data_IF_892944959612
#
_entry.id   IF_892944959612
#
_cell.length_a   1.000
_cell.length_b   1.000
_cell.length_c   1.000
_cell.angle_alpha   90.00
_cell.angle_beta   90.00
_cell.angle_gamma   90.00
#
_symmetry.space_group_name_H-M   'P 1'
#
loop_
_entity.id
_entity.type
_entity.pdbx_description
1 polymer ?
#
# COMPACT_ATOMS: atom_id res chain seq x y z
N UNK A 1 -3.00 8.22 -6.68
CA UNK A 1 -3.42 7.46 -6.11
C UNK A 1 -2.05 6.74 -5.20
N UNK A 2 -2.13 5.92 -3.98
CA UNK A 2 -1.11 5.68 -3.56
C UNK A 2 -1.82 4.74 -2.51
N UNK A 3 -0.92 3.89 -1.72
CA UNK A 3 -1.26 2.92 -0.25
C UNK A 3 -0.07 3.01 0.49
N UNK A 4 -0.52 2.31 1.63
CA UNK A 4 0.27 2.31 2.75
C UNK A 4 -0.03 1.22 3.12
N UNK A 5 0.88 0.53 4.15
CA UNK A 5 0.77 -0.44 5.47
C UNK A 5 1.74 -0.15 6.37
N UNK A 6 2.93 -0.55 6.91
CA UNK A 6 3.32 -0.20 7.53
C UNK A 6 5.27 -0.44 7.47
N UNK A 7 6.23 0.34 8.02
CA UNK A 7 7.60 -0.40 7.66
C UNK A 7 7.93 -1.37 8.01
N UNK A 8 8.51 -2.75 7.21
CA UNK A 8 8.88 -3.79 6.98
C UNK A 8 10.39 -4.22 7.67
N UNK A 9 10.32 -4.03 8.86
CA UNK A 9 11.28 -4.01 9.88
C UNK A 9 11.74 -5.75 9.95
N UNK A 10 11.28 -6.99 8.95
CA UNK A 10 11.58 -7.95 9.05
C UNK A 10 10.66 -8.57 7.79
N UNK A 11 11.21 -8.95 6.65
CA UNK A 11 10.87 -9.63 5.60
C UNK A 11 10.07 -10.76 6.05
N UNK A 12 8.47 -10.53 5.68
CA UNK A 12 7.74 -11.31 5.35
C UNK A 12 7.05 -11.28 4.14
N UNK A 13 7.25 -12.71 2.95
CA UNK A 13 6.49 -13.36 1.97
C UNK A 13 4.98 -12.71 1.92
N UNK A 14 4.29 -13.71 3.21
CA UNK A 14 3.06 -13.42 3.35
C UNK A 14 2.58 -13.29 4.81
N UNK A 15 2.08 -12.12 4.97
CA UNK A 15 1.59 -11.06 6.20
C UNK A 15 0.75 -11.87 6.80
N UNK A 16 -0.19 -12.44 5.61
CA UNK A 16 -2.04 -12.88 6.28
C UNK A 16 -1.97 -14.27 6.43
N UNK A 17 -1.41 -14.90 7.79
CA UNK A 17 -1.60 -16.18 7.83
C UNK A 17 -2.73 -17.32 7.78
N UNK A 18 -3.74 -16.44 8.04
CA UNK A 18 -5.27 -16.97 8.58
C UNK A 18 -6.25 -16.71 7.43
N UNK A 19 -5.56 -15.72 6.27
CA UNK A 19 -6.53 -16.07 4.95
C UNK A 19 -5.93 -17.09 4.01
N UNK A 20 -7.40 -16.76 3.24
CA UNK A 20 -7.61 -18.07 1.87
C UNK A 20 -6.19 -17.48 0.79
N UNK A 21 -6.08 -16.40 1.00
CA UNK A 21 -5.37 -15.41 -0.38
C UNK A 21 -3.93 -15.19 0.48
N UNK A 22 -3.17 -15.43 -0.58
CA UNK A 22 -1.66 -15.07 -0.40
C UNK A 22 -1.54 -13.06 -0.21
N UNK A 23 -1.41 -12.26 0.81
CA UNK A 23 -1.27 -11.32 0.88
C UNK A 23 -0.02 -10.90 -0.01
N UNK A 24 -0.02 -10.00 -0.40
CA UNK A 24 1.44 -9.41 -0.39
C UNK A 24 2.83 -8.59 0.84
N UNK A 25 3.61 -8.57 0.45
CA UNK A 25 4.73 -8.15 1.42
C UNK A 25 4.29 -6.86 1.88
N UNK A 26 4.49 -6.28 3.11
CA UNK A 26 4.15 -5.05 3.36
C UNK A 26 5.06 -4.49 2.97
N UNK A 27 4.97 -2.74 2.95
CA UNK A 27 5.62 -1.78 2.14
C UNK A 27 5.02 -0.48 3.13
N UNK A 28 6.03 0.47 2.97
CA UNK A 28 6.14 1.64 4.02
C UNK A 28 4.96 2.72 2.71
N UNK A 29 5.20 2.92 1.74
CA UNK A 29 4.31 3.92 0.91
C UNK A 29 4.59 3.77 -0.82
N UNK A 30 3.69 3.56 -1.43
CA UNK A 30 4.02 3.39 -2.89
C UNK A 30 2.76 4.52 -3.43
N UNK A 31 3.79 4.38 -4.14
CA UNK A 31 3.02 6.34 -5.40
C UNK A 31 2.06 5.17 -6.72
N UNK A 32 1.08 5.16 -7.00
CA UNK A 32 0.88 4.09 -7.86
C UNK A 32 0.35 4.56 -8.76
N UNK A 33 -0.57 5.60 -8.79
CA UNK A 33 -0.98 6.16 -9.87
C UNK A 33 -1.02 8.18 -9.23
N UNK A 34 -0.25 8.53 -10.47
CA UNK A 34 -0.13 10.28 -10.49
C UNK A 34 -1.26 10.78 -10.66
N UNK A 35 -1.41 12.34 -10.66
CA UNK A 35 -2.71 12.63 -10.86
C UNK A 35 -3.16 12.68 -12.06
N UNK A 36 -4.56 12.19 -12.31
CA UNK A 36 -5.28 12.42 -13.92
C UNK A 36 -6.00 12.29 -13.95
N UNK A 37 -6.97 13.29 -15.09
CA UNK A 37 -8.34 13.74 -15.29
C UNK A 37 -9.04 11.84 -15.87
N UNK A 38 -8.18 10.96 -16.43
CA UNK A 38 -8.86 9.59 -16.32
C UNK A 38 -9.06 8.65 -15.26
N UNK A 39 -10.32 8.41 -15.03
CA UNK A 39 -11.30 7.91 -14.13
C UNK A 39 -11.59 6.24 -14.46
N UNK A 40 -10.94 6.22 -15.29
CA UNK A 40 -10.78 4.74 -15.70
C UNK A 40 -9.82 4.10 -15.80
N UNK A 41 -8.35 4.69 -15.67
CA UNK A 41 -7.27 4.49 -15.18
C UNK A 41 -6.85 4.50 -14.11
N UNK A 42 -7.48 5.30 -13.16
CA UNK A 42 -8.23 5.32 -11.87
C UNK A 42 -8.30 3.95 -11.17
N UNK A 43 -9.93 3.38 -11.74
CA UNK A 43 -10.39 2.07 -11.23
C UNK A 43 -9.38 0.90 -12.05
N UNK A 44 -8.97 0.96 -12.85
CA UNK A 44 -7.75 0.16 -13.48
C UNK A 44 -6.51 0.05 -12.51
N UNK A 45 -6.26 0.93 -11.91
CA UNK A 45 -4.85 1.02 -10.92
C UNK A 45 -5.40 0.59 -9.67
N UNK A 46 -6.82 0.97 -9.34
CA UNK A 46 -7.76 0.13 -8.05
C UNK A 46 -7.59 -1.33 -7.95
N UNK A 47 -8.11 -1.88 -9.00
CA UNK A 47 -8.53 -3.42 -9.02
C UNK A 47 -7.31 -4.49 -9.39
N UNK A 48 -6.17 -3.67 -9.71
CA UNK A 48 -4.85 -4.57 -9.76
C UNK A 48 -3.98 -4.30 -8.30
N UNK A 49 -4.81 -3.56 -6.82
CA UNK A 49 -3.96 -3.67 -5.95
C UNK A 49 -4.57 -5.11 -4.97
N UNK A 50 -3.78 -5.13 -4.37
CA UNK A 50 -3.50 -6.50 -3.96
C UNK A 50 -3.62 -5.95 -1.85
N UNK A 51 -4.05 -6.89 -1.06
CA UNK A 51 -3.94 -6.92 0.50
C UNK A 51 -2.78 -7.15 0.32
N UNK A 52 -2.28 -6.32 2.59
CA UNK A 52 -1.13 -6.27 2.90
C UNK A 52 -1.52 -6.57 4.44
N UNK A 53 -1.07 -6.54 4.96
CA UNK A 53 -0.93 -6.54 6.53
C UNK A 53 0.78 -6.81 7.34
N UNK A 54 0.32 -6.38 8.72
CA UNK A 54 1.37 -5.95 9.36
C UNK A 54 1.31 -7.12 10.70
N UNK A 55 2.13 -6.83 11.62
CA UNK A 55 1.64 -7.60 12.88
C UNK A 55 0.82 -6.72 13.94
N UNK A 56 0.98 -5.76 14.21
CA UNK A 56 0.74 -4.86 14.85
C UNK A 56 -0.52 -3.86 14.40
N UNK A 57 -1.17 -3.06 15.38
CA UNK A 57 -2.14 -1.78 15.34
C UNK A 57 -2.03 -1.10 14.54
N UNK A 58 -0.74 -0.07 15.05
CA UNK A 58 -0.85 1.12 14.47
C UNK A 58 0.23 0.88 12.77
N UNK A 59 -0.11 2.18 11.89
CA UNK A 59 0.20 1.98 10.81
C UNK A 59 1.55 2.69 10.30
N UNK A 60 1.91 2.93 8.92
CA UNK A 60 3.25 3.87 8.61
C UNK A 60 2.13 4.97 7.83
N UNK A 61 1.03 5.46 8.27
CA UNK A 61 -0.13 6.22 7.90
C UNK A 61 1.16 8.05 7.32
N UNK A 62 1.45 8.34 8.05
CA UNK A 62 1.78 9.63 8.47
C UNK A 62 3.45 9.55 8.03
N UNK A 63 3.99 8.81 7.32
CA UNK A 63 4.99 8.41 6.32
C UNK A 63 4.52 8.64 4.90
N UNK A 64 3.46 7.91 4.38
CA UNK A 64 2.71 8.09 3.51
C UNK A 64 2.23 9.49 3.27
N UNK A 65 1.23 10.29 4.39
CA UNK A 65 0.94 11.92 4.07
C UNK A 65 1.81 12.62 3.70
N UNK A 66 3.54 12.13 4.63
CA UNK A 66 4.67 13.68 4.13
C UNK A 66 5.51 12.94 3.10
N UNK A 67 5.01 11.52 2.47
CA UNK A 67 5.84 11.90 0.81
C UNK A 67 4.63 11.96 0.40
N UNK A 68 3.45 12.37 0.02
CA UNK A 68 2.54 12.82 -0.77
C UNK A 68 2.03 14.10 -0.69
N UNK A 69 2.68 14.99 0.69
CA UNK A 69 2.77 16.25 0.56
C UNK A 69 4.06 16.85 -0.33
N UNK A 70 5.14 16.23 -0.18
CA UNK A 70 6.48 16.85 -0.56
C UNK A 70 6.97 16.55 -2.32
N UNK A 71 6.59 15.58 -2.22
CA UNK A 71 6.42 14.87 -3.82
C UNK A 71 5.74 15.50 -4.75
N UNK A 72 6.39 16.37 -6.13
CA UNK A 72 5.43 17.13 -6.87
C UNK A 72 5.46 15.93 -7.98
#
# INVERSE_FOLDING_TARGET
>A
FGSFVDKEMLPRENPCPNRIDTCQPAFSFKNVLPLTDDAREFEREVSKQKISGNLDSPEAGLDAIMQAAVCK
#
